data_IF_349832555773
#
_entry.id   IF_349832555773
#
_cell.length_a   1.000
_cell.length_b   1.000
_cell.length_c   1.000
_cell.angle_alpha   90.00
_cell.angle_beta   90.00
_cell.angle_gamma   90.00
#
_symmetry.space_group_name_H-M   'P 1'
#
loop_
_entity.id
_entity.type
_entity.pdbx_description
1 polymer ?
#
# COMPACT_ATOMS: atom_id res chain seq x y z
N UNK A 1 -16.50 7.43 24.59
CA UNK A 1 -17.33 6.84 23.57
C UNK A 1 -16.06 5.98 22.54
N UNK A 2 -16.81 4.66 22.57
CA UNK A 2 -16.52 3.86 21.71
C UNK A 2 -16.52 3.97 20.13
N UNK A 3 -15.40 3.91 19.61
CA UNK A 3 -15.16 3.70 17.96
C UNK A 3 -15.13 2.63 17.60
N UNK A 4 -15.75 2.29 16.00
CA UNK A 4 -15.93 0.43 16.00
C UNK A 4 -14.93 0.57 14.78
N UNK A 5 -13.42 1.06 15.31
CA UNK A 5 -12.54 0.84 14.28
C UNK A 5 -11.90 2.37 12.92
N UNK A 6 -11.18 2.64 13.06
CA UNK A 6 -11.08 4.28 11.89
C UNK A 6 -9.91 3.70 11.23
N UNK A 7 -8.96 3.33 11.14
CA UNK A 7 -7.83 2.07 9.72
C UNK A 7 -7.81 3.55 9.24
N UNK A 8 -7.52 5.10 9.89
CA UNK A 8 -7.15 6.25 9.62
C UNK A 8 -8.15 7.12 8.98
N UNK A 9 -9.19 6.57 8.52
CA UNK A 9 -10.03 7.61 7.84
C UNK A 9 -10.93 8.05 8.61
N UNK A 10 -10.54 7.94 10.43
CA UNK A 10 -11.36 8.76 11.35
C UNK A 10 -10.65 10.02 11.93
N UNK A 11 -9.56 10.38 11.04
CA UNK A 11 -8.34 11.14 11.67
C UNK A 11 -8.97 12.72 10.66
N UNK A 12 -10.23 13.07 10.38
CA UNK A 12 -10.78 13.60 9.31
C UNK A 12 -12.40 14.19 10.08
N UNK A 13 -12.94 15.47 10.31
CA UNK A 13 -14.12 15.66 10.15
C UNK A 13 -15.38 15.42 9.40
N UNK A 14 -16.01 15.11 9.11
CA UNK A 14 -17.39 14.92 8.42
C UNK A 14 -18.53 15.74 8.44
N UNK A 15 -19.30 14.63 9.72
CA UNK A 15 -20.61 15.64 10.20
C UNK A 15 -20.55 16.48 11.31
N UNK A 16 -19.69 16.43 11.80
CA UNK A 16 -19.12 17.10 13.25
C UNK A 16 -19.57 18.57 12.85
N UNK A 17 -19.07 18.99 12.09
CA UNK A 17 -19.30 21.00 11.50
C UNK A 17 -20.65 21.34 11.32
N UNK A 18 -21.21 20.05 10.90
CA UNK A 18 -22.83 20.61 10.36
C UNK A 18 -23.38 20.20 11.30
N UNK A 19 -23.41 19.13 12.36
CA UNK A 19 -24.35 19.12 13.30
C UNK A 19 -24.35 19.83 14.59
N UNK A 20 -22.81 20.61 14.33
CA UNK A 20 -22.81 21.71 15.56
C UNK A 20 -23.23 23.36 14.90
N UNK A 21 -23.07 23.63 13.76
CA UNK A 21 -23.72 24.99 13.08
C UNK A 21 -25.60 24.68 13.40
N UNK A 22 -25.81 23.48 13.29
CA UNK A 22 -27.50 23.22 13.04
C UNK A 22 -27.71 23.06 14.74
N UNK A 23 -26.87 22.70 15.42
CA UNK A 23 -27.49 22.86 17.02
C UNK A 23 -27.15 24.29 17.67
N UNK A 24 -26.36 25.04 17.27
CA UNK A 24 -26.38 26.49 17.56
C UNK A 24 -27.47 26.97 16.76
N UNK A 25 -27.76 26.78 15.46
CA UNK A 25 -28.46 27.67 14.60
C UNK A 25 -30.78 27.36 15.60
N UNK A 26 -30.52 25.92 15.85
CA UNK A 26 -31.48 25.87 16.23
C UNK A 26 -31.89 26.05 18.20
N UNK A 27 -31.00 26.30 18.75
CA UNK A 27 -30.98 25.79 20.25
C UNK A 27 -31.22 24.50 20.80
N UNK A 28 -31.05 24.14 20.04
CA UNK A 28 -31.27 22.55 20.37
C UNK A 28 -30.29 21.37 20.28
N UNK A 29 -29.92 19.98 20.69
CA UNK A 29 -28.92 19.48 20.53
C UNK A 29 -29.36 18.84 19.28
N UNK A 30 -28.55 18.23 18.75
CA UNK A 30 -28.75 17.92 17.18
C UNK A 30 -28.05 16.63 16.97
N UNK A 31 -28.06 15.45 16.46
CA UNK A 31 -28.01 14.19 16.17
C UNK A 31 -27.84 13.65 14.43
N UNK A 32 -26.81 13.64 14.06
CA UNK A 32 -26.93 13.00 12.68
C UNK A 32 -26.19 12.09 12.61
N UNK A 33 -26.58 11.14 11.89
CA UNK A 33 -26.05 9.66 11.22
C UNK A 33 -26.37 9.32 9.81
N UNK A 34 -25.34 9.07 9.23
CA UNK A 34 -24.72 9.05 7.62
C UNK A 34 -25.58 7.72 7.20
N UNK A 35 -26.14 7.62 6.12
CA UNK A 35 -26.96 6.10 6.03
C UNK A 35 -25.91 5.34 5.50
N UNK A 36 -25.65 4.13 4.79
CA UNK A 36 -24.65 3.54 4.25
C UNK A 36 -23.68 3.83 2.89
N UNK A 37 -25.12 4.07 2.06
CA UNK A 37 -24.91 5.30 1.17
C UNK A 37 -23.95 6.37 1.15
N UNK A 38 -24.42 7.16 1.81
CA UNK A 38 -23.88 8.29 2.47
C UNK A 38 -22.40 8.49 2.37
N UNK A 39 -21.90 6.98 3.57
CA UNK A 39 -20.42 7.51 3.69
C UNK A 39 -19.90 6.54 2.54
N UNK A 40 -20.32 6.10 1.46
CA UNK A 40 -19.52 5.48 0.34
C UNK A 40 -19.35 6.99 -0.43
N UNK A 41 -20.26 8.03 -0.45
CA UNK A 41 -20.57 8.88 -1.18
C UNK A 41 -19.92 10.26 -0.79
N UNK A 42 -19.93 10.34 0.82
CA UNK A 42 -19.05 11.58 1.26
C UNK A 42 -18.27 11.43 2.27
N UNK A 43 -17.71 10.07 2.22
CA UNK A 43 -16.51 9.85 3.29
C UNK A 43 -15.29 10.02 2.67
N UNK A 44 -14.43 10.12 3.04
CA UNK A 44 -12.97 10.16 2.63
C UNK A 44 -12.58 8.75 2.17
N UNK A 45 -12.75 8.04 1.14
CA UNK A 45 -12.31 6.60 0.44
C UNK A 45 -10.79 7.11 0.72
N UNK A 46 -10.40 5.57 0.35
CA UNK A 46 -8.48 5.35 -0.47
C UNK A 46 -8.68 6.13 -1.96
N UNK A 47 -7.20 6.00 -2.05
CA UNK A 47 -7.68 6.72 -3.22
C UNK A 47 -7.67 5.86 -4.63
N UNK A 48 -8.57 5.78 -5.41
CA UNK A 48 -8.55 5.18 -6.94
C UNK A 48 -7.12 5.55 -6.88
N UNK A 49 -6.02 4.49 -8.39
CA UNK A 49 -5.08 4.61 -8.64
C UNK A 49 -4.73 3.76 -9.65
N UNK A 50 -3.63 4.37 -10.36
CA UNK A 50 -2.86 3.67 -11.54
C UNK A 50 -1.78 3.42 -11.05
N UNK A 51 -1.65 2.19 -11.04
CA UNK A 51 -0.01 1.56 -10.90
C UNK A 51 1.13 0.98 -12.01
N UNK A 52 1.97 2.07 -12.66
CA UNK A 52 2.61 1.35 -13.65
C UNK A 52 3.73 0.88 -13.05
N UNK A 53 4.53 -0.32 -13.13
CA UNK A 53 5.92 -1.25 -12.99
C UNK A 53 6.10 -1.73 -14.10
N UNK A 54 7.70 -1.31 -13.77
CA UNK A 54 8.76 -2.11 -15.18
C UNK A 54 9.85 -2.38 -14.34
N UNK A 55 10.01 -3.33 -14.22
CA UNK A 55 11.20 -4.54 -13.54
C UNK A 55 12.24 -5.14 -14.51
N UNK A 56 13.54 -4.58 -14.21
CA UNK A 56 14.64 -5.43 -15.03
C UNK A 56 15.18 -6.35 -14.16
N UNK A 57 15.02 -7.46 -14.80
CA UNK A 57 15.89 -8.94 -14.17
C UNK A 57 16.31 -9.93 -15.10
N UNK A 58 17.77 -10.44 -14.47
CA UNK A 58 18.36 -11.28 -14.75
C UNK A 58 17.90 -12.52 -15.03
N UNK A 59 18.36 -13.49 -16.01
CA UNK A 59 17.53 -15.12 -16.13
C UNK A 59 18.16 -15.83 -14.66
N UNK A 60 18.87 -15.50 -13.94
CA UNK A 60 18.93 -15.82 -12.41
C UNK A 60 18.24 -15.67 -11.48
N UNK A 61 17.42 -14.34 -11.79
CA UNK A 61 16.01 -14.02 -10.67
C UNK A 61 16.54 -12.49 -10.01
N UNK A 62 18.04 -12.22 -9.95
CA UNK A 62 18.64 -10.57 -9.75
C UNK A 62 17.77 -9.70 -10.51
N UNK A 63 16.82 -9.01 -9.54
CA UNK A 63 16.67 -7.60 -10.20
C UNK A 63 17.28 -6.63 -10.20
N UNK A 64 17.47 -5.89 -11.46
CA UNK A 64 19.05 -4.92 -11.76
C UNK A 64 18.62 -3.27 -11.74
N UNK A 65 17.21 -2.88 -11.94
CA UNK A 65 16.41 -2.15 -12.08
C UNK A 65 14.83 -2.19 -11.47
N UNK A 66 14.02 -1.12 -11.08
CA UNK A 66 12.94 -0.92 -10.72
C UNK A 66 12.75 0.45 -11.04
N UNK A 67 11.12 0.53 -11.86
CA UNK A 67 10.53 2.01 -12.42
C UNK A 67 9.45 1.79 -11.86
N UNK A 68 8.40 2.79 -11.17
CA UNK A 68 7.04 2.94 -10.78
C UNK A 68 6.64 4.34 -11.21
N UNK A 69 5.84 4.46 -11.97
CA UNK A 69 4.71 5.35 -11.70
C UNK A 69 3.44 5.29 -11.36
N UNK A 70 3.05 6.48 -10.38
CA UNK A 70 1.90 5.99 -9.85
C UNK A 70 0.91 7.12 -9.67
N UNK A 71 0.12 7.41 -10.31
CA UNK A 71 -0.98 8.59 -10.10
C UNK A 71 -2.40 8.17 -9.34
N UNK A 72 -2.06 8.83 -8.15
CA UNK A 72 -2.92 8.77 -7.26
C UNK A 72 -4.57 9.92 -7.01
N UNK A 73 -5.49 9.66 -7.19
CA UNK A 73 -6.57 10.24 -6.80
C UNK A 73 -6.50 10.81 -5.55
N UNK A 74 -6.52 12.67 -5.38
CA UNK A 74 -6.66 13.27 -4.13
C UNK A 74 -7.88 13.67 -3.83
N UNK A 75 -9.24 13.30 -4.43
CA UNK A 75 -10.18 13.83 -4.72
C UNK A 75 -10.77 15.61 -5.02
N UNK A 76 -11.12 16.27 -4.28
CA UNK A 76 -11.40 17.61 -4.47
C UNK A 76 -10.28 18.58 -3.94
N UNK A 77 -9.22 18.15 -3.36
CA UNK A 77 -8.23 19.10 -2.78
C UNK A 77 -6.63 17.59 -2.79
N UNK A 78 -5.34 18.46 -2.60
CA UNK A 78 -4.40 17.51 -2.69
C UNK A 78 -4.05 16.78 -1.53
N UNK A 79 -3.34 16.14 -1.48
CA UNK A 79 -2.85 15.10 -0.65
C UNK A 79 -3.47 14.16 -0.98
N UNK A 80 -2.92 13.27 -1.85
CA UNK A 80 -3.49 12.03 -1.62
C UNK A 80 -2.10 11.09 -1.25
N UNK A 81 -2.14 9.94 -0.36
CA UNK A 81 -1.66 9.63 0.25
C UNK A 81 0.22 8.56 -1.02
N UNK A 82 0.04 9.47 -2.11
CA UNK A 82 1.04 9.41 -3.14
C UNK A 82 2.43 9.36 -3.03
N UNK A 83 3.01 9.81 -1.95
CA UNK A 83 4.15 10.40 -1.49
C UNK A 83 4.44 8.68 -0.53
N UNK A 84 3.61 8.62 0.52
CA UNK A 84 4.03 7.32 1.10
C UNK A 84 4.03 5.96 0.75
N UNK A 85 3.10 6.04 -0.75
CA UNK A 85 3.16 4.91 -1.54
C UNK A 85 4.17 4.90 -2.68
N UNK A 86 4.95 5.99 -3.04
CA UNK A 86 6.12 5.72 -3.87
C UNK A 86 7.20 5.43 -2.63
N UNK A 87 7.04 6.03 -1.33
CA UNK A 87 8.11 5.58 -0.30
C UNK A 87 8.63 3.96 0.01
N UNK A 88 7.16 2.80 -0.43
CA UNK A 88 6.73 2.26 -0.06
C UNK A 88 7.39 1.11 -1.44
N UNK A 89 6.78 1.80 -2.07
CA UNK A 89 7.25 0.74 -3.81
C UNK A 89 8.19 -0.71 -3.89
N UNK A 90 9.15 -0.40 -3.25
CA UNK A 90 10.46 -0.98 -3.46
C UNK A 90 11.12 -0.78 -2.44
N UNK A 91 10.43 -0.84 -1.64
CA UNK A 91 11.09 -0.72 0.19
C UNK A 91 11.58 -2.07 0.48
N UNK A 92 10.82 -3.34 -0.27
CA UNK A 92 11.25 -4.75 0.40
C UNK A 92 12.38 -5.31 -0.28
N UNK A 93 12.82 -4.18 -1.18
CA UNK A 93 14.00 -5.01 -1.72
C UNK A 93 14.99 -4.39 -1.69
N UNK A 94 16.11 -4.85 -2.39
CA UNK A 94 17.48 -4.74 -2.38
C UNK A 94 18.22 -4.42 -4.03
N UNK A 95 17.81 -3.51 -4.69
CA UNK A 95 17.79 -2.47 -6.10
C UNK A 95 18.83 -1.43 -5.76
N UNK A 96 19.68 -1.55 -7.42
CA UNK A 96 20.78 -0.78 -7.11
C UNK A 96 20.01 0.74 -8.02
N UNK A 97 19.34 0.56 -9.13
CA UNK A 97 18.87 1.33 -9.74
C UNK A 97 17.70 1.39 -9.55
N UNK A 98 16.43 2.67 -9.03
CA UNK A 98 15.33 2.56 -9.11
C UNK A 98 15.13 4.25 -8.98
N UNK A 99 13.48 4.19 -10.17
CA UNK A 99 13.21 5.27 -10.23
C UNK A 99 11.60 5.23 -9.92
N UNK A 100 11.04 6.39 -8.63
CA UNK A 100 9.53 6.30 -8.78
C UNK A 100 9.73 7.67 -8.82
N UNK A 101 7.98 7.68 -9.65
CA UNK A 101 7.33 9.18 -9.66
C UNK A 101 6.01 9.01 -9.43
N UNK A 102 5.55 9.94 -8.76
CA UNK A 102 4.20 9.37 -8.16
C UNK A 102 3.36 11.12 -8.23
N UNK A 103 2.14 11.38 -8.83
CA UNK A 103 1.12 12.40 -9.08
C UNK A 103 0.26 12.02 -8.30
N UNK A 104 0.25 13.47 -7.54
CA UNK A 104 -1.10 13.43 -6.29
C UNK A 104 -2.87 14.41 -7.86
N UNK A 105 -3.35 13.60 -8.03
CA UNK A 105 -4.35 13.48 -9.24
C UNK A 105 -5.67 14.44 -8.29
N UNK A 106 -5.91 15.88 -8.56
CA UNK A 106 -7.12 16.28 -8.01
C UNK A 106 -8.36 16.16 -9.25
N UNK A 107 -9.13 15.63 -8.52
CA UNK A 107 -10.66 15.51 -9.13
C UNK A 107 -11.64 15.63 -8.14
N UNK A 108 -13.22 15.99 -9.37
CA UNK A 108 -14.46 15.99 -8.59
C UNK A 108 -15.11 14.96 -7.99
N UNK A 109 -14.31 14.98 -6.84
CA UNK A 109 -14.21 13.17 -5.98
C UNK A 109 -14.55 13.60 -4.38
N UNK A 110 -15.28 13.07 -3.39
CA UNK A 110 -14.92 13.13 -2.31
C UNK A 110 -13.57 13.30 -1.86
N UNK A 111 -12.89 14.10 -1.09
CA UNK A 111 -11.22 14.45 -0.68
C UNK A 111 -10.95 12.92 0.07
N UNK A 112 -10.09 11.90 -0.66
CA UNK A 112 -9.43 10.89 0.11
C UNK A 112 -8.69 11.10 1.51
N UNK A 113 -9.00 10.06 2.35
CA UNK A 113 -8.17 10.00 3.52
C UNK A 113 -7.72 9.15 3.94
N UNK A 114 -6.93 8.76 4.63
CA UNK A 114 -6.07 8.33 5.16
C UNK A 114 -7.01 6.16 5.32
N UNK A 115 -6.24 5.07 4.98
CA UNK A 115 -6.30 3.90 5.06
C UNK A 115 -5.51 2.96 5.33
N UNK A 116 -5.17 2.54 6.34
CA UNK A 116 -4.68 1.62 6.89
C UNK A 116 -3.06 1.15 6.23
N UNK A 117 -1.65 1.71 6.64
CA UNK A 117 -0.81 1.57 5.82
C UNK A 117 -0.41 2.82 4.50
N UNK A 118 -1.16 4.20 4.60
CA UNK A 118 -1.81 5.11 3.62
C UNK A 118 -0.91 5.14 2.18
N UNK A 119 -1.66 4.69 1.11
CA UNK A 119 -0.76 4.23 -0.08
C UNK A 119 0.13 2.92 -0.38
N UNK A 120 0.87 2.11 0.37
CA UNK A 120 1.61 1.42 0.40
C UNK A 120 1.02 -0.07 -0.30
N UNK A 121 -0.28 -0.38 -0.03
CA UNK A 121 -0.88 -1.43 -0.32
C UNK A 121 -1.05 -1.00 -1.73
N UNK A 122 -1.12 -0.04 -2.56
CA UNK A 122 -1.82 0.36 -3.51
C UNK A 122 -0.21 0.05 -5.01
N UNK A 123 0.75 0.47 -3.82
CA UNK A 123 2.00 0.95 -4.80
C UNK A 123 2.94 -0.72 -5.13
N UNK A 124 2.56 -1.37 -3.43
CA UNK A 124 3.31 -2.69 -3.49
C UNK A 124 2.28 -3.96 -4.11
N UNK A 125 1.18 -3.63 -4.52
CA UNK A 125 0.18 -4.85 -4.79
C UNK A 125 1.14 -4.59 -6.68
N UNK A 126 1.19 -3.25 -7.11
CA UNK A 126 1.46 -3.48 -8.65
C UNK A 126 2.91 -3.78 -8.73
N UNK A 127 4.02 -3.81 -7.53
CA UNK A 127 5.46 -4.38 -8.10
C UNK A 127 5.20 -5.39 -7.46
N UNK A 128 4.46 -6.37 -6.73
CA UNK A 128 4.43 -7.27 -6.44
C UNK A 128 4.19 -8.43 -7.58
N UNK A 129 3.06 -7.95 -8.22
CA UNK A 129 2.26 -8.89 -9.08
C UNK A 129 3.21 -8.66 -10.43
N UNK A 130 4.01 -7.77 -10.65
CA UNK A 130 5.69 -8.03 -11.71
C UNK A 130 6.46 -8.55 -11.31
N UNK A 131 6.87 -8.97 -9.83
CA UNK A 131 7.79 -9.79 -9.10
C UNK A 131 7.21 -11.45 -9.40
N UNK A 132 6.08 -11.87 -9.42
CA UNK A 132 5.38 -12.88 -9.45
C UNK A 132 5.45 -12.67 -11.30
N UNK A 133 5.38 -12.53 -11.91
CA UNK A 133 5.23 -12.83 -13.40
C UNK A 133 6.47 -12.81 -13.73
N UNK A 134 7.60 -12.07 -13.04
CA UNK A 134 9.23 -12.49 -13.65
C UNK A 134 9.79 -13.58 -13.17
N UNK A 135 8.97 -14.17 -11.80
CA UNK A 135 9.10 -15.61 -11.30
C UNK A 135 8.45 -16.58 -12.05
N UNK A 136 7.46 -16.08 -12.28
CA UNK A 136 6.64 -17.07 -13.51
C UNK A 136 7.54 -17.05 -15.08
N UNK A 137 8.18 -16.06 -14.97
CA UNK A 137 8.70 -16.44 -16.92
C UNK A 137 9.95 -17.00 -16.71
N UNK A 138 10.59 -16.96 -15.44
CA UNK A 138 11.96 -17.60 -15.38
C UNK A 138 12.57 -19.26 -14.45
N UNK A 139 10.57 -19.31 -14.34
CA UNK A 139 10.30 -20.86 -14.02
C UNK A 139 11.38 -20.53 -12.10
N UNK A 140 11.25 -19.67 -11.62
CA UNK A 140 11.48 -19.49 -10.02
C UNK A 140 10.59 -19.21 -9.06
N UNK A 141 10.80 -20.07 -7.94
CA UNK A 141 9.80 -19.91 -6.97
C UNK A 141 9.76 -18.46 -6.28
N UNK A 142 8.01 -18.33 -6.20
CA UNK A 142 7.80 -16.94 -5.80
C UNK A 142 8.25 -15.82 -4.76
N UNK A 143 8.74 -17.43 -3.22
CA UNK A 143 9.68 -17.07 -2.36
C UNK A 143 11.40 -16.29 -2.73
N UNK A 144 11.50 -17.45 -3.40
CA UNK A 144 13.16 -17.95 -3.93
C UNK A 144 13.56 -16.50 -4.29
N UNK A 145 12.94 -15.79 -5.80
CA UNK A 145 13.10 -14.40 -6.12
C UNK A 145 13.05 -13.28 -4.89
N UNK A 146 11.98 -13.23 -4.21
CA UNK A 146 12.19 -12.14 -2.96
C UNK A 146 13.10 -12.10 -2.01
N UNK A 147 13.60 -13.59 -1.78
CA UNK A 147 14.83 -13.88 -0.44
C UNK A 147 15.71 -13.15 -1.32
N UNK A 148 15.78 -14.00 -2.56
CA UNK A 148 17.48 -13.22 -3.53
C UNK A 148 17.41 -12.04 -3.55
N UNK A 149 16.01 -11.08 -3.59
CA UNK A 149 16.60 -9.57 -3.78
C UNK A 149 16.31 -8.80 -2.52
N UNK A 150 16.10 -9.49 -1.01
CA UNK A 150 15.87 -8.77 -0.24
C UNK A 150 16.38 -7.67 0.13
N UNK A 151 15.87 -6.88 0.96
CA UNK A 151 15.83 -5.68 1.59
C UNK A 151 16.74 -6.53 3.08
N UNK A 152 18.02 -5.96 3.45
CA UNK A 152 18.51 -6.62 4.61
C UNK A 152 19.19 -4.88 5.28
N UNK A 153 19.66 -5.32 6.78
CA UNK A 153 20.64 -4.30 7.30
C UNK A 153 21.58 -3.91 6.44
N UNK A 154 21.64 -2.73 6.20
CA UNK A 154 22.57 -1.47 5.21
C UNK A 154 22.20 -1.69 4.17
N UNK A 155 21.33 -2.09 3.63
CA UNK A 155 20.22 -1.92 2.22
C UNK A 155 19.37 -0.17 2.38
N UNK A 156 20.31 0.01 1.07
CA UNK A 156 19.72 1.62 0.61
C UNK A 156 18.24 1.89 0.06
N UNK A 157 17.40 1.99 0.90
CA UNK A 157 16.29 2.32 0.82
C UNK A 157 15.79 3.28 -0.55
N UNK A 158 14.90 3.54 -1.54
CA UNK A 158 14.73 4.07 -2.85
C UNK A 158 14.46 5.05 -1.96
N UNK A 159 13.96 5.39 -1.00
CA UNK A 159 13.50 6.83 -0.70
C UNK A 159 14.44 7.79 0.42
N UNK A 160 15.64 6.88 0.63
CA UNK A 160 16.89 7.79 1.12
C UNK A 160 17.39 6.62 2.16
N UNK A 161 16.73 6.71 3.32
CA UNK A 161 17.62 5.83 4.73
C UNK A 161 18.07 4.39 3.97
N UNK A 162 19.41 4.28 4.94
CA UNK A 162 19.75 2.92 5.48
C UNK A 162 18.94 2.15 6.30
N UNK A 163 18.65 0.95 6.17
CA UNK A 163 17.52 -0.14 6.89
C UNK A 163 18.62 -0.01 8.02
N UNK A 164 18.01 -0.31 9.42
CA UNK A 164 18.51 -1.18 10.51
C UNK A 164 18.45 -2.66 10.25
N UNK A 165 18.83 -3.26 11.73
CA UNK A 165 18.35 -4.74 11.56
C UNK A 165 16.55 -4.84 11.08
N UNK A 166 16.26 -5.67 9.90
CA UNK A 166 14.99 -6.03 9.85
C UNK A 166 15.43 -7.67 9.40
N UNK A 167 14.26 -8.07 9.60
CA UNK A 167 13.49 -9.40 9.70
C UNK A 167 13.04 -10.37 8.31
N UNK A 168 13.23 -8.89 7.66
CA UNK A 168 12.65 -9.60 5.97
C UNK A 168 13.05 -11.20 5.63
N UNK A 169 14.48 -11.41 5.69
CA UNK A 169 14.60 -12.91 4.88
C UNK A 169 14.18 -13.73 6.12
N UNK A 170 14.02 -13.69 7.17
CA UNK A 170 13.79 -14.84 8.37
C UNK A 170 12.19 -14.65 8.20
N UNK A 171 10.95 -13.55 7.64
CA UNK A 171 9.91 -13.85 7.74
C UNK A 171 9.79 -14.37 6.24
N UNK A 172 10.57 -14.43 4.87
CA UNK A 172 10.28 -15.40 4.07
C UNK A 172 10.75 -16.73 3.69
N UNK A 173 11.95 -16.70 4.83
CA UNK A 173 12.18 -18.55 5.30
C UNK A 173 11.22 -18.95 5.67
N UNK A 174 10.61 -18.26 6.85
CA UNK A 174 9.54 -19.22 7.93
C UNK A 174 8.51 -19.49 7.12
N UNK A 175 8.24 -18.52 6.28
CA UNK A 175 6.82 -18.19 4.97
C UNK A 175 7.15 -19.81 4.33
N UNK A 176 8.18 -20.09 3.64
CA UNK A 176 9.01 -21.28 2.90
C UNK A 176 8.43 -22.55 3.38
N UNK A 177 9.32 -22.46 4.84
CA UNK A 177 9.44 -23.26 5.70
C UNK A 177 7.77 -23.96 6.29
N UNK A 178 7.04 -23.08 6.45
CA UNK A 178 5.43 -23.41 6.32
C UNK A 178 4.41 -24.52 5.71
N UNK A 179 3.93 -25.77 6.65
CA UNK A 179 3.65 -26.72 5.83
C UNK A 179 2.37 -26.23 4.50
N UNK A 180 1.54 -24.99 5.00
CA UNK A 180 0.69 -24.72 4.74
C UNK A 180 1.30 -24.25 3.22
N UNK A 181 2.65 -23.93 2.82
CA UNK A 181 3.26 -23.15 1.39
C UNK A 181 3.46 -24.54 0.35
N UNK A 182 3.50 -25.56 0.92
CA UNK A 182 4.01 -26.69 0.01
C UNK A 182 2.67 -27.56 0.53
N UNK A 183 1.25 -27.30 0.90
CA UNK A 183 0.26 -28.37 0.68
C UNK A 183 -0.28 -28.40 -0.57
N UNK A 184 -0.81 -29.10 -0.84
CA UNK A 184 -1.40 -29.30 -2.08
C UNK A 184 -2.69 -28.70 -2.03
N UNK A 185 -2.87 -27.85 -3.86
CA UNK A 185 -4.33 -27.05 -3.75
C UNK A 185 -5.38 -28.04 -4.28
N UNK A 186 -6.24 -27.75 -3.79
CA UNK A 186 -7.88 -28.57 -4.26
C UNK A 186 -8.19 -27.71 -5.77
N UNK A 187 -8.83 -27.99 -6.09
CA UNK A 187 -9.73 -27.87 -7.45
C UNK A 187 -9.95 -26.05 -6.86
N UNK A 188 -9.67 -24.96 -8.33
CA UNK A 188 -10.44 -23.89 -8.19
C UNK A 188 -9.56 -23.08 -6.80
N UNK A 189 -8.54 -23.35 -6.63
CA UNK A 189 -7.66 -23.07 -5.37
C UNK A 189 -6.17 -22.29 -5.80
N UNK A 190 -6.03 -21.08 -5.35
CA UNK A 190 -4.47 -20.70 -5.56
C UNK A 190 -4.20 -20.62 -4.12
N UNK A 191 -2.56 -20.50 -4.80
CA UNK A 191 -1.94 -19.64 -3.31
C UNK A 191 -0.88 -18.23 -3.90
N UNK A 192 -1.35 -17.05 -3.16
CA UNK A 192 -0.26 -16.16 -3.37
C UNK A 192 0.43 -15.84 -2.56
N UNK A 193 1.92 -15.24 -2.45
CA UNK A 193 2.81 -14.53 -1.46
C UNK A 193 3.29 -13.32 -2.04
N UNK A 194 3.53 -12.13 -1.72
CA UNK A 194 3.68 -11.20 -1.54
C UNK A 194 4.30 -10.19 -0.29
N UNK A 195 5.65 -9.51 -0.46
CA UNK A 195 6.18 -8.77 0.35
C UNK A 195 5.67 -7.25 0.69
N UNK A 196 5.43 -6.59 2.42
CA UNK A 196 4.91 -5.56 1.89
C UNK A 196 6.11 -4.39 2.92
N UNK A 197 6.05 -3.53 3.29
CA UNK A 197 6.67 -2.54 3.92
C UNK A 197 6.01 -1.29 4.24
N UNK A 198 5.77 -1.18 5.56
CA UNK A 198 5.16 0.41 5.99
C UNK A 198 6.23 0.96 7.22
N UNK A 199 6.14 2.41 7.24
CA UNK A 199 7.58 2.76 7.92
C UNK A 199 6.81 2.58 9.16
N UNK A 200 7.57 2.18 10.28
CA UNK A 200 6.89 2.65 11.66
C UNK A 200 7.46 3.70 12.08
N UNK A 201 6.61 4.92 12.42
CA UNK A 201 6.70 5.44 12.51
C UNK A 201 5.90 6.01 13.82
N UNK A 202 6.93 6.02 14.79
CA UNK A 202 6.78 5.84 16.20
C UNK A 202 7.28 7.11 17.12
#
# INVERSE_FOLDING_TARGET
SEIGGGFGGKTVVYLEPVALALSNKSGAPVKMVMSREEVFRASGPTSGARVYVKVGAKSDGTITAGHCELKYQAGAFQGSPVQPGAMCAFAPYDLENVDVIGYDVVSNRPKVAAYRAPGAPISEFGVECVIDEIAKKIGMDPLDIRMKNAAKEGTQAAYGPKFGPIGMISSLEQAKAHDHYSAPLGENQGRGVASGFWFNIG
#
